data_IF_024902791235
#
_entry.id   IF_024902791235
#
_cell.length_a   1.000
_cell.length_b   1.000
_cell.length_c   1.000
_cell.angle_alpha   90.00
_cell.angle_beta   90.00
_cell.angle_gamma   90.00
#
_symmetry.space_group_name_H-M   'P 1'
#
loop_
_entity.id
_entity.type
_entity.pdbx_description
1 polymer ?
#
# COMPACT_ATOMS: atom_id res chain seq x y z
N UNK A 1 65.74 -64.84 12.65
CA UNK A 1 64.86 -63.94 11.66
C UNK A 1 64.11 -64.46 11.09
N UNK A 2 64.56 -66.18 10.63
CA UNK A 2 63.28 -66.60 10.11
C UNK A 2 62.07 -66.96 10.70
N UNK A 3 61.67 -67.17 11.95
CA UNK A 3 60.54 -67.26 12.54
C UNK A 3 59.68 -65.88 12.29
N UNK A 4 60.09 -64.72 11.51
CA UNK A 4 59.26 -63.40 11.22
C UNK A 4 58.64 -63.19 10.13
N UNK A 5 59.16 -64.67 9.11
CA UNK A 5 59.21 -65.12 7.47
C UNK A 5 57.48 -64.98 7.05
N UNK A 6 56.81 -63.94 6.91
CA UNK A 6 55.87 -64.11 6.01
C UNK A 6 55.47 -64.68 4.90
N UNK A 7 54.88 -65.74 4.57
CA UNK A 7 55.04 -66.81 2.98
C UNK A 7 54.36 -65.73 2.04
N UNK A 8 54.80 -65.74 0.88
CA UNK A 8 54.47 -65.17 -0.35
C UNK A 8 52.90 -65.06 -0.40
N UNK A 9 52.57 -66.21 -0.07
CA UNK A 9 51.11 -66.23 -0.32
C UNK A 9 50.42 -65.67 0.59
N UNK A 10 51.11 -65.23 1.59
CA UNK A 10 50.22 -64.10 3.23
C UNK A 10 50.46 -62.79 2.51
N UNK A 11 51.27 -62.26 2.01
CA UNK A 11 51.59 -61.30 1.75
C UNK A 11 50.64 -60.31 0.62
N UNK A 12 49.69 -61.00 -0.31
CA UNK A 12 48.54 -60.64 -0.95
C UNK A 12 47.22 -61.50 -0.55
N UNK A 13 46.46 -60.02 -0.14
CA UNK A 13 44.74 -60.14 -0.34
C UNK A 13 44.07 -60.35 -1.91
N UNK A 14 44.05 -61.88 -2.34
CA UNK A 14 43.34 -61.99 -3.74
C UNK A 14 42.22 -62.07 -3.89
N UNK A 15 41.45 -60.88 -4.45
CA UNK A 15 39.91 -61.11 -4.81
C UNK A 15 39.76 -62.03 -5.84
N UNK A 16 39.00 -63.36 -5.01
CA UNK A 16 38.59 -64.20 -6.44
C UNK A 16 37.55 -63.92 -7.45
N UNK A 17 37.84 -63.83 -8.76
CA UNK A 17 37.01 -62.85 -9.95
C UNK A 17 35.80 -63.32 -10.27
N UNK A 18 35.70 -64.63 -10.17
CA UNK A 18 34.31 -65.42 -9.77
C UNK A 18 33.18 -65.02 -8.89
N UNK A 19 33.38 -64.02 -8.05
CA UNK A 19 32.17 -63.50 -7.37
C UNK A 19 31.63 -62.69 -8.07
N UNK A 20 32.44 -62.07 -9.17
CA UNK A 20 31.31 -61.41 -9.47
C UNK A 20 30.56 -61.72 -11.07
N UNK A 21 29.58 -61.72 -11.53
CA UNK A 21 28.24 -62.81 -12.43
C UNK A 21 28.37 -61.09 -13.69
N UNK A 22 29.44 -61.97 -14.84
CA UNK A 22 28.93 -61.24 -15.59
C UNK A 22 30.49 -60.66 -16.17
N UNK A 23 30.32 -59.95 -18.01
CA UNK A 23 31.66 -59.69 -18.43
C UNK A 23 31.87 -58.56 -18.29
N UNK A 24 31.18 -57.91 -17.63
CA UNK A 24 31.42 -56.01 -17.52
C UNK A 24 30.78 -55.64 -16.72
N UNK A 25 30.43 -54.06 -15.71
CA UNK A 25 30.45 -53.32 -14.61
C UNK A 25 29.07 -52.94 -15.33
N UNK A 26 28.32 -52.89 -16.68
CA UNK A 26 27.67 -51.98 -17.22
C UNK A 26 26.34 -53.26 -16.60
N UNK A 27 26.29 -54.54 -16.62
CA UNK A 27 25.31 -54.80 -16.36
C UNK A 27 25.29 -55.41 -14.76
N UNK A 28 25.68 -54.57 -14.01
CA UNK A 28 25.75 -54.37 -12.30
C UNK A 28 24.63 -53.25 -12.32
N UNK A 29 23.89 -53.34 -11.20
CA UNK A 29 22.58 -52.30 -10.99
C UNK A 29 23.63 -51.13 -10.11
N UNK A 30 22.97 -50.01 -10.87
CA UNK A 30 23.70 -48.77 -10.37
C UNK A 30 23.06 -48.85 -8.96
N UNK A 31 23.79 -48.59 -7.26
CA UNK A 31 23.31 -48.65 -6.57
C UNK A 31 23.29 -47.11 -6.06
N UNK A 32 22.49 -46.49 -5.35
CA UNK A 32 22.38 -44.77 -5.07
C UNK A 32 22.47 -44.81 -3.14
N UNK A 33 23.45 -46.12 -3.32
CA UNK A 33 23.35 -46.23 -1.22
C UNK A 33 24.59 -45.40 -1.28
N UNK A 34 24.89 -45.22 0.20
CA UNK A 34 26.57 -45.30 0.33
C UNK A 34 26.55 -46.47 0.99
N UNK A 35 27.64 -47.07 0.54
CA UNK A 35 28.10 -48.66 0.41
C UNK A 35 28.86 -48.23 2.27
N UNK A 36 28.53 -48.60 3.14
CA UNK A 36 28.71 -49.34 4.16
C UNK A 36 28.17 -48.17 6.03
N UNK A 37 27.39 -47.43 5.31
CA UNK A 37 27.10 -46.01 6.04
C UNK A 37 25.61 -46.69 6.47
N UNK A 38 25.27 -47.50 6.93
CA UNK A 38 23.71 -47.92 7.10
C UNK A 38 23.20 -46.75 7.95
N UNK A 39 23.65 -47.28 9.37
CA UNK A 39 23.48 -45.97 10.51
C UNK A 39 23.48 -44.19 10.21
N UNK A 40 24.09 -44.31 9.13
CA UNK A 40 23.82 -42.26 9.15
C UNK A 40 22.46 -42.05 7.75
N UNK A 41 22.35 -43.34 7.02
CA UNK A 41 21.55 -43.48 6.20
C UNK A 41 19.83 -43.13 7.03
N UNK A 42 20.06 -44.32 7.99
CA UNK A 42 18.42 -44.48 8.73
C UNK A 42 18.56 -42.79 9.73
N UNK A 43 19.76 -42.68 10.17
CA UNK A 43 19.86 -41.11 11.00
C UNK A 43 19.46 -40.01 10.43
N UNK A 44 19.66 -39.82 8.69
CA UNK A 44 18.93 -39.16 7.91
C UNK A 44 17.44 -39.53 7.60
N UNK A 45 17.06 -40.24 7.48
CA UNK A 45 15.45 -40.66 7.04
C UNK A 45 14.68 -40.40 8.06
N UNK A 46 15.45 -40.52 9.64
CA UNK A 46 14.59 -40.44 10.76
C UNK A 46 14.50 -39.21 11.02
N UNK A 47 15.56 -38.31 10.54
CA UNK A 47 15.95 -37.12 11.05
C UNK A 47 14.34 -36.17 10.20
N UNK A 48 14.25 -36.21 8.98
CA UNK A 48 13.52 -35.94 7.66
C UNK A 48 12.10 -36.23 8.41
N UNK A 49 12.01 -37.32 9.07
CA UNK A 49 10.37 -37.72 9.09
C UNK A 49 10.10 -36.76 10.18
N UNK A 50 10.74 -35.93 11.45
CA UNK A 50 10.47 -35.02 12.28
C UNK A 50 9.78 -33.79 11.87
N UNK A 51 8.88 -33.58 11.94
CA UNK A 51 7.49 -32.39 11.98
C UNK A 51 7.50 -31.53 13.53
N UNK A 52 8.94 -31.50 13.54
CA UNK A 52 8.75 -30.44 14.66
C UNK A 52 9.83 -28.91 14.41
N UNK A 53 9.10 -27.64 14.84
CA UNK A 53 10.10 -26.49 14.55
C UNK A 53 11.41 -26.61 15.37
N UNK A 54 12.55 -26.24 14.71
CA UNK A 54 13.53 -26.10 15.73
C UNK A 54 14.84 -27.27 15.51
N UNK A 55 14.02 -28.63 14.45
CA UNK A 55 14.94 -29.06 14.29
C UNK A 55 15.78 -29.42 13.26
N UNK A 56 17.02 -29.82 13.20
CA UNK A 56 17.69 -29.29 12.29
C UNK A 56 18.85 -30.37 12.13
N UNK A 57 19.04 -30.85 10.98
CA UNK A 57 19.92 -32.34 10.48
C UNK A 57 21.74 -31.60 10.37
N UNK A 58 22.49 -31.97 11.13
CA UNK A 58 24.07 -31.67 10.61
C UNK A 58 24.39 -33.14 10.13
N UNK A 59 25.24 -32.84 9.18
CA UNK A 59 26.08 -33.99 8.12
C UNK A 59 27.54 -33.83 7.97
N UNK A 60 28.61 -34.91 8.97
CA UNK A 60 29.34 -34.63 9.01
C UNK A 60 30.14 -35.90 8.54
N UNK A 61 30.98 -35.73 8.29
CA UNK A 61 32.32 -37.32 7.46
C UNK A 61 33.58 -36.50 6.77
N UNK A 62 34.01 -38.09 6.19
CA UNK A 62 35.56 -37.07 5.70
C UNK A 62 35.56 -36.92 4.45
N UNK A 63 36.16 -36.09 3.48
CA UNK A 63 35.64 -35.49 1.93
C UNK A 63 35.93 -36.82 1.53
N UNK A 64 34.96 -36.83 0.09
CA UNK A 64 34.79 -37.85 -0.74
C UNK A 64 33.83 -38.83 -0.82
N UNK A 65 33.22 -38.61 0.56
CA UNK A 65 32.33 -39.79 1.00
C UNK A 65 31.22 -39.74 0.72
N UNK A 66 30.70 -38.69 -0.52
CA UNK A 66 29.23 -38.72 -1.54
C UNK A 66 28.51 -37.90 -0.16
N UNK A 67 28.70 -37.47 1.09
CA UNK A 67 27.98 -36.77 1.79
C UNK A 67 26.79 -36.00 1.22
N UNK A 68 27.65 -34.82 0.30
CA UNK A 68 26.07 -34.41 0.03
C UNK A 68 25.23 -34.58 -0.87
N UNK A 69 25.58 -35.19 -2.04
CA UNK A 69 24.85 -36.38 -2.95
C UNK A 69 24.00 -36.86 -2.38
N UNK A 70 24.56 -37.58 -1.10
CA UNK A 70 23.10 -38.36 -0.86
C UNK A 70 22.15 -37.52 -0.06
N UNK A 71 22.77 -36.97 1.13
CA UNK A 71 21.56 -35.72 1.62
C UNK A 71 20.69 -35.56 0.88
N UNK A 72 21.19 -35.07 -0.15
CA UNK A 72 20.43 -34.12 -1.24
C UNK A 72 19.22 -35.02 -2.08
N UNK A 73 19.94 -36.42 -2.14
CA UNK A 73 18.80 -37.64 -3.04
C UNK A 73 17.93 -37.73 -1.88
N UNK A 74 18.49 -38.52 -0.83
CA UNK A 74 17.29 -38.48 0.38
C UNK A 74 16.11 -37.28 0.72
N UNK A 75 16.77 -36.10 0.31
CA UNK A 75 15.66 -34.96 1.21
C UNK A 75 15.31 -35.05 -0.06
N UNK A 76 15.28 -35.37 -1.91
CA UNK A 76 14.27 -35.24 -2.85
C UNK A 76 13.50 -36.06 -3.16
N UNK A 77 13.66 -37.16 -2.46
CA UNK A 77 12.94 -38.21 -2.27
C UNK A 77 11.58 -38.03 -1.67
N UNK A 78 12.28 -37.41 -0.05
CA UNK A 78 11.24 -37.28 0.83
C UNK A 78 10.13 -35.57 0.33
N UNK A 79 10.95 -34.70 -0.90
CA UNK A 79 10.13 -33.61 -0.99
C UNK A 79 9.42 -34.10 -1.96
N UNK A 80 9.33 -34.86 -2.90
CA UNK A 80 8.82 -35.69 -4.08
C UNK A 80 7.14 -36.18 -3.54
N UNK A 81 7.25 -36.61 -2.21
CA UNK A 81 6.42 -37.20 -1.50
C UNK A 81 5.59 -36.12 -0.53
N UNK A 82 5.69 -35.35 -0.64
CA UNK A 82 5.06 -33.77 0.04
C UNK A 82 4.27 -32.95 -0.42
N UNK A 83 3.65 -32.48 0.11
CA UNK A 83 2.80 -31.40 -0.81
C UNK A 83 3.79 -30.49 -1.10
N UNK A 84 3.36 -29.58 -1.85
CA UNK A 84 4.18 -28.09 -2.62
C UNK A 84 4.10 -27.49 -1.42
N UNK A 85 5.53 -26.79 -1.54
CA UNK A 85 5.77 -25.47 -0.47
C UNK A 85 4.43 -24.42 -1.36
N UNK A 86 4.44 -23.45 0.08
CA UNK A 86 3.89 -22.25 -0.33
C UNK A 86 4.48 -21.05 -1.22
N UNK A 87 3.98 -20.03 -2.42
CA UNK A 87 4.76 -19.50 -2.71
C UNK A 87 4.55 -17.96 -1.58
N UNK A 88 5.99 -17.56 -1.29
CA UNK A 88 6.28 -16.97 -0.46
C UNK A 88 6.24 -15.57 -0.91
N UNK A 89 5.04 -15.03 -1.01
CA UNK A 89 5.17 -13.35 -1.53
C UNK A 89 5.60 -12.36 -0.40
N UNK A 90 6.89 -11.26 -0.70
CA UNK A 90 6.53 -9.35 0.37
C UNK A 90 6.07 -9.12 -0.52
N UNK A 91 5.31 -7.83 0.38
CA UNK A 91 4.26 -6.82 -0.22
C UNK A 91 4.43 -5.67 0.68
N UNK A 92 4.22 -4.78 -0.12
CA UNK A 92 4.77 -3.47 0.75
C UNK A 92 3.46 -3.24 2.25
N UNK A 93 3.87 -3.14 3.24
CA UNK A 93 2.65 -2.92 4.23
C UNK A 93 2.78 -1.50 4.59
N UNK A 94 1.45 -1.04 3.96
CA UNK A 94 1.05 0.22 4.20
C UNK A 94 0.77 0.71 5.97
N UNK A 95 0.94 -0.08 6.62
CA UNK A 95 0.73 0.34 8.16
C UNK A 95 2.20 0.49 8.56
N UNK A 96 3.48 -0.59 7.92
CA UNK A 96 4.86 -0.75 8.30
C UNK A 96 5.45 -0.10 6.75
N UNK A 97 5.59 1.28 6.65
CA UNK A 97 6.60 0.75 5.67
C UNK A 97 7.60 0.44 5.31
N UNK A 98 8.63 0.43 6.62
CA UNK A 98 9.84 -0.55 6.54
C UNK A 98 10.01 -1.55 6.85
N UNK A 99 8.84 -2.11 7.00
CA UNK A 99 8.47 -3.99 7.47
C UNK A 99 7.95 -4.09 6.53
N UNK A 100 8.27 -5.34 5.29
CA UNK A 100 7.67 -5.98 4.03
C UNK A 100 6.90 -6.84 4.76
N UNK A 101 5.72 -7.22 4.34
CA UNK A 101 4.79 -8.48 5.23
C UNK A 101 4.62 -9.26 3.80
N UNK A 102 4.93 -10.62 4.47
CA UNK A 102 5.34 -12.12 3.90
C UNK A 102 3.84 -12.59 3.70
N UNK A 103 3.32 -12.76 2.74
CA UNK A 103 2.14 -13.97 2.21
C UNK A 103 2.23 -14.57 1.73
N UNK A 104 2.01 -15.77 2.37
CA UNK A 104 1.75 -17.04 1.90
C UNK A 104 0.57 -17.68 0.75
N UNK A 105 0.37 -18.33 0.01
CA UNK A 105 0.00 -18.26 -0.97
C UNK A 105 0.59 -19.98 -1.42
N UNK A 106 -0.98 -20.51 -2.07
CA UNK A 106 -1.28 -21.60 -2.72
C UNK A 106 0.42 -21.88 -3.84
N UNK A 107 1.33 -23.05 -4.25
CA UNK A 107 2.38 -23.03 -5.03
C UNK A 107 1.62 -22.41 -6.67
N UNK A 108 2.37 -21.37 -7.28
CA UNK A 108 2.64 -20.86 -8.64
C UNK A 108 1.30 -19.97 -8.52
N UNK A 109 0.41 -19.63 -7.17
CA UNK A 109 -0.51 -18.01 -7.24
C UNK A 109 0.51 -17.02 -6.63
N UNK A 110 1.57 -17.13 -6.30
CA UNK A 110 2.19 -15.94 -6.41
C UNK A 110 2.25 -14.87 -7.17
N UNK A 111 2.66 -15.26 -8.69
CA UNK A 111 2.86 -15.16 -9.90
C UNK A 111 1.22 -14.00 -10.62
N UNK A 112 0.58 -14.88 -10.20
CA UNK A 112 -0.84 -14.90 -10.89
C UNK A 112 -1.37 -13.56 -10.25
N UNK A 113 -1.13 -13.65 -8.71
CA UNK A 113 -1.36 -12.42 -7.93
C UNK A 113 -1.05 -10.97 -8.37
N UNK A 114 0.46 -11.03 -8.17
CA UNK A 114 1.43 -10.02 -9.00
C UNK A 114 0.80 -9.80 -10.53
N UNK A 115 0.36 -10.36 -11.15
CA UNK A 115 -0.28 -9.70 -12.52
C UNK A 115 -1.30 -9.28 -12.57
N UNK A 116 -2.53 -9.78 -11.58
CA UNK A 116 -3.63 -8.96 -11.29
C UNK A 116 -3.39 -8.00 -10.67
N UNK A 117 -3.17 -7.82 -9.19
CA UNK A 117 -2.50 -6.48 -8.77
C UNK A 117 -2.11 -5.38 -9.50
N UNK A 118 -1.07 -5.76 -10.94
CA UNK A 118 -0.59 -4.83 -11.15
C UNK A 118 -1.32 -4.42 -12.08
N UNK A 119 -2.23 -5.19 -12.70
CA UNK A 119 -3.46 -4.98 -13.91
C UNK A 119 -4.51 -4.28 -13.18
N UNK A 120 -4.76 -4.08 -12.01
CA UNK A 120 -5.74 -3.32 -11.06
C UNK A 120 -5.55 -2.38 -11.15
N UNK A 121 -3.98 -1.93 -10.66
CA UNK A 121 -3.55 -0.50 -10.33
C UNK A 121 -3.64 0.10 -11.60
N UNK A 122 -3.42 -0.59 -13.06
CA UNK A 122 -3.42 -0.08 -14.18
C UNK A 122 -4.18 0.45 -14.35
N UNK A 123 -5.63 -0.25 -14.40
CA UNK A 123 -6.70 0.20 -14.83
C UNK A 123 -7.24 0.97 -13.64
N UNK A 124 -6.85 1.54 -12.45
CA UNK A 124 -7.35 2.07 -11.48
C UNK A 124 -6.77 3.89 -12.18
N UNK A 125 -5.48 3.25 -12.23
CA UNK A 125 -4.84 5.05 -12.77
C UNK A 125 -5.43 5.51 -14.03
N UNK A 126 -6.19 4.99 -14.80
CA UNK A 126 -7.46 5.51 -15.87
C UNK A 126 -8.43 5.51 -15.43
N UNK A 127 -8.72 5.13 -14.49
CA UNK A 127 -10.16 5.37 -14.10
C UNK A 127 -10.48 6.67 -13.09
N UNK A 128 -9.45 7.02 -12.23
CA UNK A 128 -9.52 7.66 -11.35
C UNK A 128 -9.86 9.23 -12.15
N UNK A 129 -8.48 9.28 -13.16
CA UNK A 129 -9.01 11.05 -13.48
C UNK A 129 -10.25 10.62 -14.26
N UNK A 130 -10.71 10.12 -15.07
CA UNK A 130 -11.98 9.67 -15.90
C UNK A 130 -13.00 9.78 -14.75
N UNK A 131 -13.14 9.53 -13.69
CA UNK A 131 -14.26 9.74 -12.99
C UNK A 131 -14.19 11.19 -12.52
N UNK A 132 -12.98 11.10 -11.65
CA UNK A 132 -12.60 12.72 -11.71
C UNK A 132 -13.48 13.61 -12.23
N UNK A 133 -13.39 14.01 -13.69
CA UNK A 133 -13.81 14.72 -15.00
C UNK A 133 -14.71 14.76 -15.47
N UNK A 134 -15.59 13.04 -14.80
CA UNK A 134 -17.00 13.64 -15.65
C UNK A 134 -18.14 14.13 -15.41
N UNK A 135 -18.55 14.13 -16.48
CA UNK A 135 -20.10 15.46 -16.03
C UNK A 135 -20.60 15.17 -15.20
N UNK A 136 -20.75 13.97 -14.64
CA UNK A 136 -21.21 13.39 -12.82
C UNK A 136 -20.88 14.27 -11.97
N UNK A 137 -19.91 13.98 -11.73
CA UNK A 137 -19.01 14.84 -10.81
C UNK A 137 -18.78 16.20 -11.32
N UNK A 138 -18.60 16.80 -12.22
CA UNK A 138 -18.86 18.16 -12.74
C UNK A 138 -19.71 18.81 -11.72
N UNK A 139 -21.49 18.13 -12.15
CA UNK A 139 -22.43 18.77 -11.88
C UNK A 139 -22.45 17.93 -10.50
N UNK A 140 -22.29 17.50 -9.46
CA UNK A 140 -22.10 17.27 -8.31
C UNK A 140 -21.06 18.15 -7.32
N UNK A 141 -20.22 18.60 -8.15
CA UNK A 141 -19.46 19.45 -7.33
C UNK A 141 -19.83 21.18 -7.31
N UNK A 142 -20.66 21.39 -8.84
CA UNK A 142 -21.25 22.73 -8.97
C UNK A 142 -22.73 22.62 -8.58
N UNK A 143 -23.37 21.24 -8.03
CA UNK A 143 -24.17 21.69 -7.07
C UNK A 143 -23.98 22.32 -5.16
N UNK A 144 -22.75 21.19 -5.04
CA UNK A 144 -22.30 21.18 -3.74
C UNK A 144 -22.07 22.57 -3.38
N UNK A 145 -20.85 23.90 -4.53
CA UNK A 145 -20.20 24.73 -4.71
C UNK A 145 -21.79 26.10 -4.39
N UNK A 146 -23.05 25.79 -5.04
CA UNK A 146 -24.06 26.50 -5.51
C UNK A 146 -24.60 26.77 -3.93
N UNK A 147 -24.85 25.01 -3.23
CA UNK A 147 -25.65 25.44 -1.81
C UNK A 147 -24.67 26.15 -1.19
N UNK A 148 -23.30 26.19 -0.66
CA UNK A 148 -22.49 26.94 0.09
C UNK A 148 -22.69 28.39 -0.06
N UNK A 149 -22.54 28.91 -1.55
CA UNK A 149 -22.59 29.56 -2.06
C UNK A 149 -23.93 30.74 -1.50
N UNK A 150 -24.93 29.76 -1.62
CA UNK A 150 -26.58 30.54 -1.12
C UNK A 150 -26.52 30.74 0.12
N UNK A 151 -25.79 29.54 1.32
CA UNK A 151 -25.68 30.06 2.38
C UNK A 151 -24.52 31.10 3.07
N UNK A 152 -23.36 30.96 2.32
CA UNK A 152 -22.80 32.15 2.74
C UNK A 152 -23.24 33.39 2.16
N UNK A 153 -24.17 33.74 1.10
CA UNK A 153 -24.69 34.96 0.59
C UNK A 153 -25.70 35.09 1.19
N UNK A 154 -26.48 34.28 2.37
CA UNK A 154 -27.53 34.76 3.01
C UNK A 154 -27.29 35.21 4.39
N UNK A 155 -25.95 34.62 5.00
CA UNK A 155 -24.99 35.59 6.04
C UNK A 155 -24.43 37.06 5.45
N UNK A 156 -23.98 36.71 4.51
CA UNK A 156 -23.52 38.09 4.27
C UNK A 156 -24.53 39.24 4.08
N UNK A 157 -25.99 39.05 3.61
CA UNK A 157 -27.10 39.48 3.41
C UNK A 157 -27.74 40.14 5.02
N UNK A 158 -27.63 39.16 6.41
CA UNK A 158 -27.63 39.34 7.56
C UNK A 158 -26.53 40.80 7.48
N UNK A 159 -25.34 40.51 7.43
CA UNK A 159 -24.75 40.77 8.10
C UNK A 159 -24.83 42.63 7.31
N UNK A 160 -25.36 42.75 6.05
CA UNK A 160 -25.44 43.83 5.52
C UNK A 160 -26.43 44.58 5.81
N UNK A 161 -27.46 44.07 6.25
CA UNK A 161 -28.81 44.38 7.33
C UNK A 161 -28.22 45.16 7.72
N UNK A 162 -27.56 44.76 9.13
CA UNK A 162 -27.10 45.54 10.44
C UNK A 162 -26.37 46.54 9.88
N UNK A 163 -24.90 46.08 8.87
CA UNK A 163 -24.21 47.52 8.46
C UNK A 163 -24.75 48.89 7.36
N UNK A 164 -25.96 48.64 7.38
CA UNK A 164 -26.88 49.88 6.73
C UNK A 164 -27.61 50.47 7.67
N UNK A 165 -27.68 50.15 9.05
CA UNK A 165 -27.68 50.77 10.25
C UNK A 165 -27.02 52.06 10.40
N UNK A 166 -25.82 51.51 9.81
CA UNK A 166 -24.66 52.72 10.46
C UNK A 166 -23.78 53.28 9.25
N UNK A 167 -24.97 53.26 8.27
CA UNK A 167 -23.83 53.42 6.80
C UNK A 167 -22.92 53.12 6.28
N UNK A 168 -23.08 51.76 6.63
CA UNK A 168 -21.66 50.90 6.06
C UNK A 168 -22.49 49.36 4.76
N UNK A 169 -21.39 48.78 4.51
CA UNK A 169 -21.35 48.22 3.67
C UNK A 169 -20.44 46.76 3.53
N UNK A 170 -20.49 45.98 4.04
CA UNK A 170 -19.27 44.96 4.18
C UNK A 170 -19.11 43.61 2.54
N UNK A 171 -18.04 43.65 2.15
CA UNK A 171 -17.52 43.16 0.73
C UNK A 171 -16.36 42.22 1.46
N UNK A 172 -16.37 41.31 0.32
CA UNK A 172 -15.03 40.47 0.10
C UNK A 172 -14.24 41.36 -0.98
N UNK A 173 -13.32 41.47 -0.38
CA UNK A 173 -12.26 41.50 -1.17
C UNK A 173 -10.89 40.94 -1.11
N UNK A 174 -10.07 41.70 -2.08
CA UNK A 174 -8.33 40.32 -1.33
C UNK A 174 -7.73 40.41 -0.37
N UNK A 175 -8.16 41.00 0.50
CA UNK A 175 -7.77 41.18 1.84
C UNK A 175 -8.50 40.45 2.94
N UNK A 176 -9.77 40.04 2.98
CA UNK A 176 -10.94 38.99 3.29
C UNK A 176 -12.42 40.31 3.24
N UNK A 177 -12.83 39.92 4.31
CA UNK A 177 -14.23 40.81 4.20
C UNK A 177 -13.90 42.36 4.86
N UNK A 178 -14.27 43.29 4.68
CA UNK A 178 -14.12 44.73 4.88
C UNK A 178 -14.96 45.41 4.81
N UNK A 179 -15.38 46.20 5.86
CA UNK A 179 -16.52 47.24 6.02
C UNK A 179 -16.27 48.33 5.27
N UNK A 180 -17.25 49.23 4.12
CA UNK A 180 -16.74 50.07 3.22
C UNK A 180 -18.26 51.27 3.78
N UNK A 181 -17.77 52.19 3.90
CA UNK A 181 -19.08 53.56 4.15
C UNK A 181 -19.18 53.74 3.39
N UNK A 182 -21.10 54.23 3.34
CA UNK A 182 -22.15 54.41 2.52
C UNK A 182 -21.86 56.01 2.26
N UNK A 183 -21.89 56.74 0.89
CA UNK A 183 -22.27 57.87 1.08
C UNK A 183 -23.13 58.30 0.03
N UNK A 184 -24.36 58.45 -0.01
CA UNK A 184 -25.65 58.57 -0.74
C UNK A 184 -25.88 57.42 -1.15
N UNK A 185 -25.79 56.34 0.00
CA UNK A 185 -26.23 55.02 -0.18
C UNK A 185 -25.32 54.35 -1.18
N UNK A 186 -24.05 54.80 -1.54
CA UNK A 186 -23.06 54.24 -2.62
C UNK A 186 -21.94 54.13 -1.75
N UNK A 187 -21.25 53.14 -2.11
CA UNK A 187 -19.65 52.91 -1.71
C UNK A 187 -18.91 53.59 -1.49
N UNK A 188 -18.49 54.13 -0.78
CA UNK A 188 -17.04 55.49 -0.65
C UNK A 188 -15.62 54.78 -1.63
N UNK A 189 -15.03 55.49 -2.63
CA UNK A 189 -14.28 55.60 -2.76
C UNK A 189 -13.06 55.36 -1.99
N UNK A 190 -11.64 55.13 -2.32
CA UNK A 190 -10.48 55.60 -1.40
C UNK A 190 -9.99 56.90 -1.72
N UNK A 191 -10.43 57.99 -3.12
CA UNK A 191 -9.81 59.00 -3.02
C UNK A 191 -11.43 59.87 -2.35
N UNK A 192 -12.44 59.40 -2.21
CA UNK A 192 -13.47 60.05 -1.15
C UNK A 192 -13.05 60.12 0.35
N UNK A 193 -12.59 58.85 0.54
CA UNK A 193 -12.19 58.75 1.78
C UNK A 193 -11.04 59.78 2.68
N UNK A 194 -10.42 59.89 1.53
CA UNK A 194 -8.75 60.32 1.24
C UNK A 194 -9.46 62.18 1.46
N UNK A 195 -10.36 62.62 0.98
CA UNK A 195 -10.99 63.81 0.94
C UNK A 195 -11.61 64.52 2.06
N UNK A 196 -12.42 63.61 3.29
CA UNK A 196 -12.72 64.03 4.19
C UNK A 196 -11.87 64.63 5.49
N UNK A 197 -12.47 65.43 5.81
CA UNK A 197 -12.06 65.84 6.84
C UNK A 197 -11.68 64.78 8.52
N UNK A 198 -9.99 65.16 9.07
CA UNK A 198 -9.66 64.26 9.76
C UNK A 198 -10.73 63.82 10.81
N UNK A 199 -11.49 65.17 11.56
CA UNK A 199 -12.28 64.30 11.98
C UNK A 199 -13.38 63.45 11.80
N UNK A 200 -13.93 63.48 10.48
CA UNK A 200 -15.08 62.31 9.89
C UNK A 200 -14.43 61.13 9.73
N UNK A 201 -13.54 61.50 9.25
CA UNK A 201 -12.63 59.83 9.36
C UNK A 201 -12.37 59.54 11.03
N UNK A 202 -12.00 59.94 11.35
CA UNK A 202 -11.90 59.71 13.64
C UNK A 202 -13.40 58.53 13.23
N UNK A 203 -13.73 59.49 13.31
CA UNK A 203 -15.67 58.66 13.31
C UNK A 203 -16.35 57.83 12.74
N UNK A 204 -15.93 57.65 11.30
CA UNK A 204 -15.88 56.52 10.33
C UNK A 204 -14.95 55.21 10.93
N UNK A 205 -13.89 55.75 11.70
CA UNK A 205 -13.35 54.44 12.06
C UNK A 205 -13.73 54.08 13.36
N UNK A 206 -14.00 54.84 14.17
CA UNK A 206 -14.63 54.15 15.78
C UNK A 206 -16.37 53.87 15.69
N UNK A 207 -16.55 54.12 14.36
CA UNK A 207 -17.89 53.47 13.90
C UNK A 207 -17.60 52.10 13.02
N UNK A 208 -16.69 51.60 12.25
CA UNK A 208 -16.13 50.50 11.32
C UNK A 208 -15.54 49.60 12.47
N UNK A 209 -14.99 49.95 13.75
CA UNK A 209 -14.38 49.43 14.99
C UNK A 209 -15.58 48.41 15.64
N UNK A 210 -16.31 49.28 16.18
CA UNK A 210 -17.85 48.51 16.62
C UNK A 210 -18.67 47.94 15.85
N UNK A 211 -18.72 48.17 14.54
CA UNK A 211 -18.85 47.01 13.53
C UNK A 211 -18.31 45.88 13.25
N UNK A 212 -16.93 45.96 13.49
CA UNK A 212 -16.37 44.67 13.19
C UNK A 212 -16.17 43.52 14.50
N UNK A 213 -16.59 44.52 15.64
CA UNK A 213 -16.90 43.75 16.90
C UNK A 213 -18.09 43.07 16.61
N UNK A 214 -19.31 43.63 16.22
CA UNK A 214 -20.26 43.30 16.10
C UNK A 214 -20.55 42.00 14.65
N UNK A 215 -19.70 42.23 13.65
CA UNK A 215 -19.63 41.06 12.43
C UNK A 215 -18.80 39.99 12.40
N UNK A 216 -17.67 39.98 14.01
CA UNK A 216 -17.13 39.42 14.19
C UNK A 216 -17.96 37.58 14.09
N UNK A 217 -19.33 37.24 14.86
CA UNK A 217 -19.36 36.17 14.41
C UNK A 217 -20.31 35.46 13.21
N UNK A 218 -20.49 36.84 12.11
CA UNK A 218 -20.98 36.15 10.76
C UNK A 218 -20.06 36.23 9.92
N UNK A 219 -18.62 36.54 10.18
CA UNK A 219 -17.16 36.62 9.59
C UNK A 219 -16.71 35.07 9.47
N UNK A 220 -17.01 34.47 11.10
CA UNK A 220 -16.45 33.19 11.47
C UNK A 220 -17.47 32.56 11.01
N UNK A 221 -18.87 32.46 10.95
CA UNK A 221 -20.24 31.80 10.16
C UNK A 221 -19.53 31.39 8.75
N UNK A 222 -19.25 32.79 7.97
CA UNK A 222 -18.92 32.47 6.66
C UNK A 222 -17.82 31.60 6.59
N UNK A 223 -16.41 31.64 7.12
CA UNK A 223 -15.35 31.15 7.53
C UNK A 223 -16.00 29.65 7.45
N UNK A 224 -17.13 29.28 8.22
CA UNK A 224 -17.27 28.01 8.69
C UNK A 224 -17.99 27.11 7.50
N UNK A 225 -18.65 27.87 6.66
CA UNK A 225 -18.84 27.13 5.49
C UNK A 225 -18.19 27.48 4.34
N UNK A 226 -16.93 28.06 4.28
CA UNK A 226 -15.64 27.79 3.43
C UNK A 226 -15.16 26.08 4.02
N UNK A 227 -15.05 26.51 5.05
CA UNK A 227 -14.44 25.09 5.92
C UNK A 227 -15.45 23.94 5.34
N UNK A 228 -16.44 23.78 5.25
CA UNK A 228 -17.52 22.84 5.29
C UNK A 228 -17.19 22.28 3.96
N UNK A 229 -17.34 23.33 3.14
CA UNK A 229 -17.29 23.56 1.38
C UNK A 229 -16.11 22.60 0.93
N UNK A 230 -15.01 22.95 1.55
CA UNK A 230 -13.33 22.38 1.26
C UNK A 230 -13.48 20.78 2.28
N UNK A 231 -14.31 20.51 3.29
CA UNK A 231 -14.39 19.23 3.60
C UNK A 231 -15.24 18.43 2.62
N UNK A 232 -16.10 18.58 2.47
CA UNK A 232 -17.11 18.14 1.68
C UNK A 232 -16.92 17.63 0.00
N UNK A 233 -16.10 18.81 -0.14
CA UNK A 233 -15.48 18.86 -1.65
C UNK A 233 -14.36 17.87 -1.82
N UNK A 234 -13.36 17.13 -0.68
CA UNK A 234 -12.43 16.34 -0.35
C UNK A 234 -13.20 15.00 -0.06
N UNK A 235 -14.33 14.64 0.56
CA UNK A 235 -15.18 13.94 0.59
C UNK A 235 -15.75 13.37 -0.47
N UNK A 236 -16.13 14.26 -1.77
CA UNK A 236 -17.30 13.89 -2.71
C UNK A 236 -16.03 13.31 -3.25
N UNK A 237 -14.54 13.80 -3.81
CA UNK A 237 -13.33 13.11 -4.19
C UNK A 237 -13.02 11.91 -3.60
N UNK A 238 -12.90 11.97 -2.72
CA UNK A 238 -12.18 10.55 -2.06
C UNK A 238 -13.72 9.40 -2.00
N UNK A 239 -14.62 9.15 -2.33
CA UNK A 239 -15.82 8.99 -2.56
C UNK A 239 -15.89 8.16 -3.79
N UNK A 240 -15.93 9.34 -4.89
CA UNK A 240 -15.39 8.93 -6.20
C UNK A 240 -14.51 7.72 -6.51
N UNK A 241 -13.29 8.19 -5.79
CA UNK A 241 -12.05 7.27 -5.72
C UNK A 241 -12.19 6.26 -5.27
N UNK A 242 -12.80 6.00 -3.91
CA UNK A 242 -13.68 4.79 -3.76
C UNK A 242 -14.36 3.75 -4.18
N UNK A 243 -15.47 4.36 -4.93
CA UNK A 243 -16.23 3.18 -6.38
C UNK A 243 -15.38 2.85 -7.27
N UNK A 244 -14.23 3.61 -7.87
CA UNK A 244 -13.60 2.88 -8.63
C UNK A 244 -12.28 2.16 -8.19
N UNK A 245 -12.02 2.14 -6.77
CA UNK A 245 -11.13 0.94 -6.47
C UNK A 245 -11.75 0.05 -5.98
N UNK A 246 -13.28 0.35 -5.55
CA UNK A 246 -14.85 -0.94 -5.12
C UNK A 246 -14.21 -2.18 -6.41
N UNK A 247 -14.78 -1.60 -7.72
CA UNK A 247 -14.91 -1.90 -8.69
C UNK A 247 -13.96 -2.64 -9.29
N UNK A 248 -12.86 -2.43 -8.99
CA UNK A 248 -11.11 -3.12 -9.34
C UNK A 248 -10.89 -4.47 -8.39
N UNK A 249 -10.60 -3.67 -7.08
CA UNK A 249 -9.87 -4.36 -5.99
C UNK A 249 -10.67 -5.81 -5.33
N UNK A 250 -12.26 -4.86 -5.33
CA UNK A 250 -13.49 -5.81 -4.56
C UNK A 250 -13.48 -7.41 -5.31
N UNK A 251 -13.25 -7.71 -7.05
CA UNK A 251 -13.29 -8.56 -7.53
C UNK A 251 -12.21 -9.66 -7.00
N UNK A 252 -11.26 -8.47 -6.41
CA UNK A 252 -9.90 -9.56 -5.93
C UNK A 252 -10.12 -10.05 -4.37
N UNK A 253 -10.70 -9.23 -3.86
CA UNK A 253 -10.73 -9.69 -2.55
C UNK A 253 -11.98 -10.78 -2.72
N UNK A 254 -12.67 -10.75 -3.34
CA UNK A 254 -13.77 -11.64 -3.73
C UNK A 254 -13.13 -13.20 -4.05
N UNK A 255 -12.25 -13.04 -5.22
CA UNK A 255 -11.34 -14.15 -5.72
C UNK A 255 -10.37 -14.84 -4.42
N UNK A 256 -10.03 -13.89 -3.51
CA UNK A 256 -8.91 -14.60 -2.51
C UNK A 256 -9.16 -14.68 -1.39
N UNK A 257 -10.80 -14.54 -1.06
CA UNK A 257 -11.29 -14.99 0.17
C UNK A 257 -10.76 -15.87 1.51
N UNK A 258 -10.17 -16.44 0.62
CA UNK A 258 -10.04 -18.28 1.37
C UNK A 258 -8.35 -17.43 2.46
N UNK A 259 -7.56 -16.39 1.66
CA UNK A 259 -6.58 -15.42 2.56
C UNK A 259 -6.71 -14.59 3.01
N UNK A 260 -7.42 -14.84 4.09
CA UNK A 260 -7.05 -13.29 4.76
C UNK A 260 -6.00 -12.25 5.11
N UNK A 261 -5.02 -12.46 4.85
CA UNK A 261 -3.44 -12.18 4.66
C UNK A 261 -3.52 -10.68 3.51
N UNK A 262 -3.88 -11.72 2.24
CA UNK A 262 -4.43 -11.08 0.93
C UNK A 262 -5.65 -9.76 0.74
N UNK A 263 -6.42 -10.34 1.30
CA UNK A 263 -8.00 -9.30 1.98
C UNK A 263 -7.34 -8.02 2.57
N UNK A 264 -6.52 -8.18 3.77
CA UNK A 264 -6.04 -7.43 4.39
C UNK A 264 -5.11 -6.38 3.60
N UNK A 265 -4.39 -6.92 3.05
CA UNK A 265 -3.91 -5.97 2.40
C UNK A 265 -4.10 -5.51 1.22
N UNK A 266 -5.21 -5.84 0.52
CA UNK A 266 -5.87 -5.00 -0.90
C UNK A 266 -6.74 -4.05 -0.27
N UNK A 267 -7.25 -4.46 1.15
CA UNK A 267 -8.25 -3.70 2.10
C UNK A 267 -7.14 -2.27 2.30
N UNK A 268 -6.11 -2.60 2.98
CA UNK A 268 -4.98 -1.60 3.46
C UNK A 268 -4.43 -0.79 2.28
N UNK A 269 -4.48 -1.45 0.93
CA UNK A 269 -4.03 -0.70 -0.57
C UNK A 269 -5.02 0.24 -0.73
N UNK A 270 -6.65 0.12 -0.87
CA UNK A 270 -7.57 0.86 -0.94
C UNK A 270 -7.21 2.11 -0.29
N UNK A 271 -7.13 1.60 1.28
CA UNK A 271 -6.87 3.07 2.18
C UNK A 271 -6.05 4.09 1.60
N UNK A 272 -4.86 3.62 1.07
CA UNK A 272 -3.70 3.83 0.92
C UNK A 272 -4.11 4.92 -0.38
N UNK A 273 -4.33 4.45 -1.76
CA UNK A 273 -4.74 4.95 -2.59
C UNK A 273 -5.78 6.11 -2.06
N UNK A 274 -6.53 5.96 -1.69
CA UNK A 274 -7.42 6.88 -1.10
C UNK A 274 -7.55 8.11 -0.68
N UNK A 275 -6.15 8.32 0.25
CA UNK A 275 -5.51 9.37 0.47
C UNK A 275 -4.78 9.58 -0.42
N UNK A 276 -4.23 9.02 -1.14
CA UNK A 276 -2.61 9.79 -1.80
C UNK A 276 -3.50 9.62 -3.44
N UNK A 277 -4.40 9.59 -3.91
CA UNK A 277 -4.74 9.29 -5.42
C UNK A 277 -4.78 10.42 -6.32
N UNK A 278 -4.27 11.72 -5.89
CA UNK A 278 -3.92 13.25 -6.41
C UNK A 278 -2.33 12.43 -7.10
N UNK A 279 -1.57 11.39 -6.69
CA UNK A 279 -0.44 10.50 -7.45
C UNK A 279 -1.07 10.15 -8.70
N UNK A 280 -2.64 9.55 -9.39
CA UNK A 280 -2.58 9.39 -10.09
C UNK A 280 -3.42 10.83 -11.13
N UNK A 281 -3.49 11.42 -10.64
CA UNK A 281 -3.94 12.81 -11.35
C UNK A 281 -2.62 13.22 -11.97
N UNK A 282 -1.56 13.17 -11.48
CA UNK A 282 -0.67 14.18 -12.58
C UNK A 282 -0.08 13.09 -13.85
N UNK A 283 -0.03 13.63 -14.82
CA UNK A 283 0.41 13.53 -16.29
C UNK A 283 1.71 13.46 -15.89
N UNK A 284 2.36 11.80 -16.24
CA UNK A 284 3.17 11.12 -16.72
C UNK A 284 4.01 11.88 -17.27
N UNK A 285 4.50 13.14 -17.03
CA UNK A 285 5.26 14.49 -18.13
C UNK A 285 6.81 13.83 -17.66
N UNK A 286 7.50 12.80 -16.34
CA UNK A 286 8.39 12.53 -16.28
C UNK A 286 8.54 10.42 -15.99
N UNK A 287 8.75 10.28 -17.11
CA UNK A 287 9.80 9.14 -17.44
C UNK A 287 10.31 8.46 -18.66
#
# INVERSE_FOLDING_TARGET
>A
MDEYLVPIEQLKKKCDPSLFKGDTTEELPASRELIGQGRAMEALKYGLSIQRKGYNIYVSGLTGTGRNSYSYLVAKDFAEKREAPKDWCYVFNFKRPKYPKAIGMKPGQGMIFKNEVKQAIRNIGLEIPKILTSKEYENNRNLLYTNHQKNAQKIINELNDLAKQYNFIFRLTEKGMMSIPLKEGKPMTDEELNNLPESEIEELVKISNELNQKAYDYIKRIKEVEDTYLRELKSLKEENVLKVLDDHLNILIEKYKYNQDICEYLEDMKVDIVKHYEMFMKDDEKK
#
